data_IF_422530519631
#
_entry.id   IF_422530519631
#
_cell.length_a   1.000
_cell.length_b   1.000
_cell.length_c   1.000
_cell.angle_alpha   90.00
_cell.angle_beta   90.00
_cell.angle_gamma   90.00
#
_symmetry.space_group_name_H-M   'P 1'
#
loop_
_entity.id
_entity.type
_entity.pdbx_description
1 polymer ?
#
# COMPACT_ATOMS: atom_id res chain seq x y z
N UNK A 1 -9.06 -10.93 0.24
CA UNK A 1 -9.11 -9.84 1.58
C UNK A 1 -8.81 -8.82 2.05
N UNK A 2 -7.61 -8.40 1.92
CA UNK A 2 -6.97 -7.28 2.22
C UNK A 2 -7.75 -6.05 1.18
N UNK A 3 -8.06 -6.00 -0.06
CA UNK A 3 -8.41 -5.31 -1.02
C UNK A 3 -10.15 -5.27 -0.47
N UNK A 4 -10.44 -5.98 -0.32
CA UNK A 4 -12.43 -5.87 0.29
C UNK A 4 -12.35 -4.93 1.69
N UNK A 5 -11.74 -5.11 2.67
CA UNK A 5 -11.33 -4.74 3.79
C UNK A 5 -10.84 -3.03 3.13
N UNK A 6 -9.84 -3.04 2.28
CA UNK A 6 -9.87 -1.46 2.08
C UNK A 6 -11.22 -0.81 1.69
N UNK A 7 -11.59 -1.27 0.66
CA UNK A 7 -13.21 -0.94 0.04
C UNK A 7 -14.04 -0.47 1.38
N UNK A 8 -14.69 -1.26 1.93
CA UNK A 8 -15.24 -1.11 3.21
C UNK A 8 -14.66 -0.32 4.00
N UNK A 9 -13.16 0.04 4.56
CA UNK A 9 -13.09 1.07 5.08
C UNK A 9 -13.08 2.46 4.28
N UNK A 10 -13.80 2.49 3.07
CA UNK A 10 -14.14 3.93 2.34
C UNK A 10 -12.95 4.19 1.55
N UNK A 11 -12.14 3.45 1.16
CA UNK A 11 -10.77 4.32 0.44
C UNK A 11 -11.48 3.43 -1.12
N UNK A 12 -12.31 4.08 -2.03
CA UNK A 12 -12.42 3.78 -3.05
C UNK A 12 -11.70 3.98 -3.73
N UNK A 13 -11.05 4.87 -4.28
CA UNK A 13 -9.88 4.60 -5.42
C UNK A 13 -8.34 5.24 -4.65
N UNK A 14 -7.22 4.92 -5.25
CA UNK A 14 -6.07 4.72 -4.91
C UNK A 14 -5.66 6.43 -5.23
N UNK A 15 -5.13 6.93 -4.24
CA UNK A 15 -4.50 8.67 -4.51
C UNK A 15 -3.35 8.42 -5.67
N UNK A 16 -2.79 9.94 -5.81
CA UNK A 16 -1.38 9.43 -6.96
C UNK A 16 -0.26 8.89 -6.31
N UNK A 17 0.26 8.81 -5.27
CA UNK A 17 0.71 8.29 -4.36
C UNK A 17 0.90 6.62 -4.10
N UNK A 18 -0.04 6.59 -3.71
CA UNK A 18 -0.75 4.83 -3.65
C UNK A 18 -0.74 4.55 -4.47
N UNK A 19 -1.15 4.85 -6.06
CA UNK A 19 -1.03 4.63 -7.67
C UNK A 19 -0.19 4.22 -8.31
N UNK A 20 1.52 4.68 -7.82
CA UNK A 20 2.46 4.64 -8.02
C UNK A 20 3.44 3.79 -6.95
N UNK A 21 3.13 3.73 -5.60
CA UNK A 21 4.05 3.83 -4.91
C UNK A 21 3.62 1.79 -4.81
N UNK A 22 2.54 1.68 -4.75
CA UNK A 22 2.06 0.04 -4.79
C UNK A 22 2.66 -1.19 -5.93
N UNK A 23 2.83 -0.08 -7.15
CA UNK A 23 3.49 -1.03 -8.00
C UNK A 23 4.56 -1.14 -7.68
N UNK A 24 5.48 -0.41 -7.20
CA UNK A 24 7.12 -0.56 -6.99
C UNK A 24 7.48 -0.87 -5.35
N UNK A 25 6.33 -0.88 -4.36
CA UNK A 25 6.48 -1.71 -3.19
C UNK A 25 6.48 -3.45 -3.53
N UNK A 26 5.29 -3.56 -3.61
CA UNK A 26 4.81 -4.94 -4.16
C UNK A 26 5.99 -5.99 -5.07
N UNK A 27 6.61 -5.47 -6.21
CA UNK A 27 8.01 -5.74 -6.93
C UNK A 27 8.93 -5.93 -5.58
N UNK A 28 8.95 -5.76 -4.41
CA UNK A 28 9.62 -5.88 -3.57
C UNK A 28 11.09 -4.69 -3.82
N UNK A 29 10.77 -3.68 -4.23
CA UNK A 29 11.80 -2.57 -4.46
C UNK A 29 11.68 -1.43 -3.56
N UNK A 30 13.18 -1.06 -3.07
CA UNK A 30 12.85 0.13 -2.26
C UNK A 30 12.51 1.48 -3.07
N UNK A 31 11.45 2.49 -2.49
CA UNK A 31 11.08 3.66 -3.01
C UNK A 31 11.01 4.33 -1.73
N UNK A 32 11.22 5.97 -1.88
CA UNK A 32 11.19 7.19 -1.34
C UNK A 32 9.85 7.70 -2.06
N UNK A 33 9.14 7.66 -1.14
CA UNK A 33 7.63 8.73 -1.72
C UNK A 33 7.52 9.62 -1.07
N UNK A 34 7.64 11.07 -2.51
CA UNK A 34 7.28 12.26 -1.68
C UNK A 34 5.75 12.89 -2.03
N UNK A 35 5.16 13.43 -0.87
CA UNK A 35 4.08 13.80 -1.51
C UNK A 35 3.41 14.41 0.24
N UNK A 36 2.35 15.41 0.11
CA UNK A 36 1.68 16.24 0.85
C UNK A 36 0.92 15.76 2.07
N UNK A 37 0.79 16.35 3.04
CA UNK A 37 0.18 15.89 4.08
C UNK A 37 -1.55 15.52 3.87
N UNK A 38 -1.86 14.34 4.10
CA UNK A 38 -2.91 14.34 4.22
C UNK A 38 -3.05 13.26 2.13
N UNK A 39 -2.04 13.28 1.46
CA UNK A 39 -2.26 12.49 0.44
C UNK A 39 -1.97 11.16 0.68
N UNK A 40 -2.43 10.69 1.38
CA UNK A 40 -2.77 8.73 1.83
C UNK A 40 -1.02 8.18 1.45
N UNK A 41 -0.15 8.64 2.21
CA UNK A 41 1.39 8.08 2.10
C UNK A 41 1.37 6.59 3.12
N UNK A 42 0.37 7.14 4.46
CA UNK A 42 0.45 5.53 5.50
C UNK A 42 0.08 4.43 4.67
N UNK A 43 -1.23 4.51 3.72
CA UNK A 43 -2.19 3.44 3.20
C UNK A 43 -0.72 2.88 1.94
N UNK A 44 -0.26 4.18 1.38
CA UNK A 44 0.66 4.04 0.37
C UNK A 44 2.23 2.65 1.04
N UNK A 45 2.26 2.72 2.12
CA UNK A 45 3.19 1.81 2.47
C UNK A 45 2.91 0.78 3.11
N UNK A 46 1.41 0.85 3.75
CA UNK A 46 0.88 -0.23 4.86
C UNK A 46 0.37 -0.99 3.82
N UNK A 47 -0.45 -0.92 3.06
CA UNK A 47 -0.79 -2.01 2.43
C UNK A 47 0.38 -2.69 1.63
N UNK A 48 1.18 -2.64 0.60
CA UNK A 48 2.85 -3.33 0.77
C UNK A 48 2.87 -4.11 1.57
N UNK A 49 3.00 -3.80 3.20
CA UNK A 49 4.14 -4.19 4.14
C UNK A 49 2.78 -5.43 4.50
N UNK A 50 1.71 -5.26 4.42
CA UNK A 50 0.83 -6.58 4.76
C UNK A 50 0.79 -7.55 3.61
N UNK A 51 0.54 -7.25 2.66
CA UNK A 51 0.77 -8.54 1.69
C UNK A 51 2.22 -8.79 1.80
N UNK A 52 3.29 -8.33 1.95
CA UNK A 52 4.46 -8.89 2.45
C UNK A 52 5.13 -9.70 3.51
N UNK A 53 3.93 -9.42 4.59
CA UNK A 53 4.23 -10.21 5.66
C UNK A 53 3.25 -11.52 5.28
N UNK A 54 2.57 -11.46 4.82
CA UNK A 54 1.56 -12.60 4.16
C UNK A 54 2.17 -13.30 3.34
N UNK A 55 3.20 -13.06 2.63
CA UNK A 55 3.72 -13.56 1.69
C UNK A 55 5.06 -14.60 2.37
N UNK A 56 4.95 -14.38 3.62
CA UNK A 56 6.48 -14.79 4.60
C UNK A 56 5.92 -16.32 4.79
N UNK A 57 6.63 -17.58 4.92
CA UNK A 57 6.55 -19.06 5.52
C UNK A 57 6.16 -18.90 6.50
N UNK A 58 5.05 -19.54 7.42
CA UNK A 58 5.07 -19.36 8.69
C UNK A 58 6.37 -20.23 9.38
N UNK A 59 6.78 -19.81 9.87
CA UNK A 59 8.22 -20.50 11.12
C UNK A 59 7.47 -21.47 11.97
#
# INVERSE_FOLDING_TARGET
>A
YVMQEIVKAGFVEPTPIQSQGWPMALKGRDLIGIAETGSGKTLAYLLPAIVHINAQPIL
#
